data_IF_897583788570
#
_entry.id   IF_897583788570
#
_cell.length_a   1.000
_cell.length_b   1.000
_cell.length_c   1.000
_cell.angle_alpha   90.00
_cell.angle_beta   90.00
_cell.angle_gamma   90.00
#
_symmetry.space_group_name_H-M   'P 1'
#
loop_
_entity.id
_entity.type
_entity.pdbx_description
1 polymer ?
#
# COMPACT_ATOMS: atom_id res chain seq x y z
N UNK A 1 -10.43 15.43 -17.54
CA UNK A 1 -9.15 14.82 -17.99
C UNK A 1 -9.30 13.30 -16.58
N UNK A 2 -9.60 12.00 -16.82
CA UNK A 2 -9.29 11.57 -15.74
C UNK A 2 -7.47 11.16 -15.77
N UNK A 3 -6.25 11.12 -15.04
CA UNK A 3 -5.44 10.18 -15.41
C UNK A 3 -5.25 9.10 -15.06
N UNK A 4 -4.75 8.51 -15.61
CA UNK A 4 -4.83 6.89 -15.94
C UNK A 4 -3.94 6.68 -14.42
N UNK A 5 -4.92 5.78 -13.91
CA UNK A 5 -4.13 5.34 -12.47
C UNK A 5 -3.08 4.46 -13.19
N UNK A 6 -2.01 4.72 -12.73
CA UNK A 6 -0.72 3.61 -13.14
C UNK A 6 -0.48 2.51 -11.98
N UNK A 7 -0.89 3.06 -10.94
CA UNK A 7 -0.13 2.24 -9.39
C UNK A 7 -1.44 1.66 -8.82
N UNK A 8 -1.44 0.59 -8.48
CA UNK A 8 -2.31 0.18 -7.16
C UNK A 8 -1.65 0.01 -6.05
N UNK A 9 -2.23 0.39 -4.57
CA UNK A 9 -1.71 -0.07 -3.45
C UNK A 9 -2.61 -0.71 -2.59
N UNK A 10 -1.53 -1.59 -2.45
CA UNK A 10 -1.85 -2.86 -1.35
C UNK A 10 -1.26 -2.67 -0.02
N UNK A 11 -2.44 -2.74 1.02
CA UNK A 11 -1.65 -2.10 2.85
C UNK A 11 -2.16 -3.33 3.38
N UNK A 12 -0.58 -3.77 4.15
CA UNK A 12 -1.03 -4.93 5.12
C UNK A 12 -0.43 -4.34 6.94
N UNK A 13 -0.77 -4.94 7.30
CA UNK A 13 -0.48 -4.51 8.52
C UNK A 13 -0.28 -5.96 9.39
N UNK A 14 0.82 -6.11 9.81
CA UNK A 14 1.92 -7.68 9.41
C UNK A 14 1.33 -8.64 8.25
N UNK A 15 0.73 -9.84 8.68
CA UNK A 15 0.51 -10.58 7.47
C UNK A 15 -0.57 -10.39 6.61
N UNK A 16 -1.54 -8.98 7.64
CA UNK A 16 -2.85 -9.23 6.97
C UNK A 16 -3.32 -8.17 5.82
N UNK A 17 -3.99 -8.36 4.73
CA UNK A 17 -4.22 -7.49 3.93
C UNK A 17 -5.16 -6.16 4.11
N UNK A 18 -5.40 -5.10 4.84
CA UNK A 18 -6.38 -3.87 5.03
C UNK A 18 -6.81 -3.29 4.01
N UNK A 19 -6.40 -3.43 3.21
CA UNK A 19 -6.70 -2.31 2.30
C UNK A 19 -6.05 -3.14 1.04
N UNK A 20 -6.83 -2.70 -0.62
CA UNK A 20 -6.67 -3.05 -2.30
C UNK A 20 -6.93 -2.23 -2.63
N UNK A 21 -6.47 -1.56 -3.62
CA UNK A 21 -6.72 -0.30 -4.80
C UNK A 21 -6.43 0.74 -5.15
N UNK A 22 -6.73 1.55 -5.27
CA UNK A 22 -6.40 2.98 -5.47
C UNK A 22 -5.56 3.70 -4.41
N UNK A 23 -5.01 4.75 -4.49
CA UNK A 23 -4.54 5.44 -3.43
C UNK A 23 -5.42 6.68 -2.67
N UNK A 24 -6.65 6.44 -3.52
CA UNK A 24 -7.52 7.33 -2.77
C UNK A 24 -8.66 6.46 -1.98
N UNK A 25 -8.94 5.09 -2.87
CA UNK A 25 -9.76 4.11 -1.89
C UNK A 25 -9.25 3.70 -0.39
N UNK A 26 -7.75 3.61 -0.73
CA UNK A 26 -7.01 3.11 0.25
C UNK A 26 -6.92 3.96 1.35
N UNK A 27 -6.87 5.53 0.82
CA UNK A 27 -6.99 6.88 2.45
C UNK A 27 -8.18 6.42 3.06
N UNK A 28 -9.17 6.93 1.96
CA UNK A 28 -11.03 6.59 2.51
C UNK A 28 -10.93 5.78 3.26
N UNK A 29 -10.75 4.15 3.59
CA UNK A 29 -10.34 3.30 4.00
C UNK A 29 -10.29 3.41 5.59
N UNK A 30 -9.11 3.86 5.44
CA UNK A 30 -8.54 3.99 6.42
C UNK A 30 -8.12 5.63 7.45
N UNK A 31 -9.11 6.18 6.64
CA UNK A 31 -9.17 7.49 7.28
C UNK A 31 -7.56 8.29 7.40
N UNK A 32 -7.28 8.19 6.28
CA UNK A 32 -5.78 9.19 6.10
C UNK A 32 -5.86 9.76 4.88
N UNK A 33 -5.15 10.35 4.66
CA UNK A 33 -4.53 11.13 4.22
C UNK A 33 -3.88 10.38 1.93
N UNK A 34 -3.47 10.81 1.15
CA UNK A 34 -3.40 10.09 -0.01
C UNK A 34 -1.79 10.41 0.54
N UNK A 35 -1.26 11.26 0.82
CA UNK A 35 0.34 11.79 1.18
C UNK A 35 0.40 10.13 2.46
N UNK A 36 -0.03 10.46 3.26
CA UNK A 36 0.29 9.00 4.31
C UNK A 36 0.04 7.88 3.44
N UNK A 37 -0.69 7.40 2.46
CA UNK A 37 -0.59 6.16 1.58
C UNK A 37 0.37 5.94 1.18
N UNK A 38 1.04 7.53 0.24
CA UNK A 38 2.24 7.38 -0.26
C UNK A 38 3.55 7.30 0.52
N UNK A 39 3.88 7.35 1.59
CA UNK A 39 4.58 7.59 2.61
C UNK A 39 4.75 5.84 3.83
N UNK A 40 3.56 5.52 3.27
CA UNK A 40 3.00 4.20 3.90
C UNK A 40 3.94 2.99 2.91
N UNK A 41 4.11 3.61 1.54
CA UNK A 41 5.07 2.85 0.83
C UNK A 41 6.58 2.89 0.62
N UNK A 42 6.33 3.56 1.07
CA UNK A 42 8.34 4.17 1.47
C UNK A 42 9.04 3.18 1.87
N UNK A 43 10.16 3.04 1.28
CA UNK A 43 11.24 2.13 2.16
C UNK A 43 12.09 2.64 3.28
N UNK A 44 11.85 3.49 3.88
CA UNK A 44 11.93 4.05 5.38
C UNK A 44 10.93 3.55 6.38
N UNK A 45 9.73 3.40 5.63
CA UNK A 45 8.48 2.79 6.53
C UNK A 45 8.68 1.44 6.58
N UNK A 46 8.68 0.76 5.22
CA UNK A 46 9.16 -0.86 5.36
C UNK A 46 10.32 -1.05 6.20
N UNK A 47 11.30 -0.52 6.00
CA UNK A 47 12.67 -1.00 6.97
C UNK A 47 12.07 -0.89 8.22
N UNK A 48 11.46 0.32 8.91
CA UNK A 48 11.12 0.38 10.37
C UNK A 48 10.21 -0.72 10.43
N UNK A 49 8.43 -0.79 9.86
CA UNK A 49 8.34 -2.09 10.29
C UNK A 49 9.03 -3.48 10.55
N UNK A 50 9.76 -3.65 9.09
CA UNK A 50 10.53 -5.05 9.42
C UNK A 50 11.51 -5.10 10.50
N UNK A 51 12.48 -3.93 11.27
CA UNK A 51 13.40 -3.81 12.44
C UNK A 51 12.51 -3.67 13.75
N UNK A 52 11.10 -3.73 13.14
CA UNK A 52 9.77 -3.32 14.79
C UNK A 52 9.81 -4.93 15.21
N UNK A 53 10.81 -5.66 16.02
CA UNK A 53 10.47 -7.09 17.04
C UNK A 53 9.03 -6.45 17.75
N UNK A 54 8.21 -5.19 17.98
CA UNK A 54 7.58 -5.33 18.69
C UNK A 54 5.78 -5.59 18.03
N UNK A 55 6.12 -6.85 18.61
CA UNK A 55 4.20 -7.31 18.03
C UNK A 55 3.39 -6.67 17.94
N UNK A 56 3.07 -5.68 18.84
CA UNK A 56 1.86 -5.21 18.75
C UNK A 56 1.86 -3.68 18.61
N UNK A 57 3.22 -3.16 17.85
CA UNK A 57 3.34 -2.29 16.89
C UNK A 57 2.92 -2.52 15.22
N UNK A 58 1.85 -2.08 15.29
CA UNK A 58 0.52 -2.08 14.29
C UNK A 58 1.31 -1.20 13.68
N UNK A 59 2.02 -1.32 12.65
CA UNK A 59 2.95 -0.79 11.56
C UNK A 59 2.62 -1.15 10.07
N UNK A 60 1.32 -0.21 9.64
CA UNK A 60 0.82 -0.48 8.20
C UNK A 60 1.88 -0.20 6.83
N UNK A 61 1.87 -1.22 6.66
CA UNK A 61 2.91 -1.08 5.17
C UNK A 61 2.33 -0.94 3.77
N UNK A 62 2.80 -0.32 2.93
CA UNK A 62 1.78 -0.01 1.59
C UNK A 62 2.62 -0.63 0.30
N UNK A 63 2.73 -1.44 -0.28
CA UNK A 63 2.93 -2.21 -1.18
C UNK A 63 2.41 -1.07 -2.55
N UNK A 64 3.45 -0.84 -3.51
CA UNK A 64 3.07 -0.08 -4.93
C UNK A 64 3.40 -1.21 -5.87
N UNK A 65 2.10 -1.20 -6.25
CA UNK A 65 2.05 -2.89 -7.61
C UNK A 65 1.62 -1.30 -8.95
N UNK A 66 2.85 -2.35 -9.62
CA UNK A 66 2.17 -1.32 -11.24
C UNK A 66 0.68 -2.14 -11.75
N UNK A 67 0.06 -1.71 -12.23
CA UNK A 67 -1.35 -1.97 -12.99
C UNK A 67 -1.12 -2.72 -14.40
N UNK A 68 -0.23 -2.26 -15.37
CA UNK A 68 0.64 -2.91 -16.06
C UNK A 68 1.17 -4.18 -15.80
N UNK A 69 1.64 -4.49 -14.75
CA UNK A 69 2.83 -5.68 -14.32
C UNK A 69 1.67 -6.82 -13.67
N UNK A 70 0.38 -6.00 -12.90
CA UNK A 70 -0.74 -7.57 -12.73
C UNK A 70 -1.38 -7.72 -13.56
N UNK A 71 -1.72 -6.68 -14.44
CA UNK A 71 -2.41 -7.09 -16.14
C UNK A 71 -1.74 -8.33 -16.88
N UNK A 72 -0.51 -8.14 -16.96
CA UNK A 72 0.74 -8.57 -17.50
C UNK A 72 0.60 -10.35 -16.97
N UNK A 73 0.74 -10.28 -15.31
CA UNK A 73 0.44 -11.59 -14.68
C UNK A 73 -1.02 -12.15 -15.00
N UNK A 74 -1.93 -11.49 -14.88
CA UNK A 74 -3.81 -12.08 -14.97
C UNK A 74 -3.76 -12.88 -16.47
N UNK A 75 -3.27 -12.19 -17.10
CA UNK A 75 -3.38 -12.72 -18.99
C UNK A 75 -2.67 -13.57 -19.09
N UNK A 76 -1.51 -14.57 -18.13
CA UNK A 76 -1.30 -15.81 -18.33
C UNK A 76 -2.22 -16.96 -17.94
#
# INVERSE_FOLDING_TARGET
MGQKQLYEYVIYKGDEIVCAGTRKECAEKLEVSEQTVGFLSSGVNKRRAANSNRPNSIRLIAEKVSIAEIEKELAL
#
